data_IF_954579882057
#
_entry.id   IF_954579882057
#
_cell.length_a   1.000
_cell.length_b   1.000
_cell.length_c   1.000
_cell.angle_alpha   90.00
_cell.angle_beta   90.00
_cell.angle_gamma   90.00
#
_symmetry.space_group_name_H-M   'P 1'
#
loop_
_entity.id
_entity.type
_entity.pdbx_description
1 polymer ?
#
# COMPACT_ATOMS: atom_id res chain seq x y z
N UNK A 1 -10.78 -20.09 -83.81
CA UNK A 1 -10.11 -21.16 -83.97
C UNK A 1 -9.66 -21.53 -85.24
N UNK A 2 -8.13 -22.30 -84.98
CA UNK A 2 -8.43 -24.08 -84.65
C UNK A 2 -7.13 -24.22 -83.76
N UNK A 3 -7.02 -25.57 -83.64
CA UNK A 3 -6.39 -25.93 -83.10
C UNK A 3 -4.92 -26.77 -82.79
N UNK A 4 -4.49 -27.13 -82.01
CA UNK A 4 -3.25 -27.87 -81.39
C UNK A 4 -2.56 -28.87 -82.06
N UNK A 5 -1.13 -29.14 -82.59
CA UNK A 5 -1.11 -30.75 -82.32
C UNK A 5 -0.70 -31.12 -81.18
N UNK A 6 -0.73 -32.99 -81.04
CA UNK A 6 -0.19 -33.56 -79.47
C UNK A 6 1.22 -33.87 -78.98
N UNK A 7 1.61 -34.28 -78.14
CA UNK A 7 2.46 -35.18 -77.12
C UNK A 7 3.40 -36.41 -78.63
N UNK A 8 4.59 -36.81 -77.91
CA UNK A 8 5.02 -37.84 -77.37
C UNK A 8 6.48 -38.26 -77.42
N UNK A 9 7.20 -39.03 -77.26
CA UNK A 9 7.25 -39.84 -75.28
C UNK A 9 8.97 -39.63 -75.14
N UNK A 10 9.27 -40.26 -73.82
CA UNK A 10 10.00 -41.86 -73.66
C UNK A 10 11.47 -41.04 -73.66
N UNK A 11 12.02 -41.76 -72.53
CA UNK A 11 13.48 -41.89 -71.84
C UNK A 11 14.01 -42.13 -70.46
N UNK A 12 13.79 -43.63 -70.14
CA UNK A 12 14.03 -43.95 -68.92
C UNK A 12 16.11 -43.84 -69.08
N UNK A 13 16.49 -43.19 -68.10
CA UNK A 13 18.07 -43.14 -67.67
C UNK A 13 18.35 -43.25 -66.44
N UNK A 14 19.09 -44.14 -65.81
CA UNK A 14 19.22 -44.21 -63.92
C UNK A 14 20.85 -43.86 -63.82
N UNK A 15 20.75 -43.60 -62.27
CA UNK A 15 21.78 -43.55 -61.60
C UNK A 15 23.27 -42.57 -61.33
N UNK A 16 23.10 -42.02 -60.32
CA UNK A 16 24.64 -41.89 -59.83
C UNK A 16 24.99 -39.88 -59.52
N UNK A 17 24.23 -39.83 -58.57
CA UNK A 17 24.39 -38.13 -57.46
C UNK A 17 26.15 -38.63 -57.06
N UNK A 18 26.70 -38.03 -56.40
CA UNK A 18 26.59 -36.02 -56.03
C UNK A 18 28.40 -35.15 -56.19
N UNK A 19 27.81 -33.89 -56.17
CA UNK A 19 28.42 -33.09 -55.15
C UNK A 19 27.65 -31.65 -55.39
N UNK A 20 27.28 -30.97 -54.71
CA UNK A 20 27.62 -29.64 -54.09
C UNK A 20 26.59 -28.75 -55.03
N UNK A 21 25.89 -27.79 -54.56
CA UNK A 21 25.75 -25.82 -55.04
C UNK A 21 24.41 -25.48 -54.10
N UNK A 22 24.43 -25.49 -53.04
CA UNK A 22 23.87 -23.87 -52.65
C UNK A 22 21.99 -23.91 -53.17
N UNK A 23 21.39 -24.08 -51.54
CA UNK A 23 20.09 -24.05 -50.85
C UNK A 23 20.39 -22.38 -50.09
N UNK A 24 19.11 -21.40 -50.63
CA UNK A 24 19.27 -20.40 -49.83
C UNK A 24 18.67 -20.50 -47.86
N UNK A 25 19.71 -19.31 -47.10
CA UNK A 25 19.12 -19.24 -45.53
C UNK A 25 17.92 -18.70 -45.43
N UNK A 26 17.10 -19.66 -44.82
CA UNK A 26 16.24 -19.40 -44.49
C UNK A 26 16.72 -19.09 -42.89
N UNK A 27 15.88 -17.63 -42.17
CA UNK A 27 15.93 -16.77 -41.14
C UNK A 27 15.92 -17.68 -40.23
N UNK A 28 16.47 -18.28 -38.91
CA UNK A 28 15.81 -18.55 -38.05
C UNK A 28 15.03 -17.36 -37.09
N UNK A 29 13.67 -18.47 -36.47
CA UNK A 29 13.46 -18.25 -35.18
C UNK A 29 14.02 -18.18 -33.70
N UNK A 30 14.12 -17.73 -33.03
CA UNK A 30 14.31 -18.11 -31.74
C UNK A 30 13.46 -19.17 -30.76
N UNK A 31 13.93 -20.10 -30.44
CA UNK A 31 13.57 -21.13 -29.47
C UNK A 31 13.11 -20.40 -28.04
N UNK A 32 11.86 -21.52 -27.54
CA UNK A 32 11.31 -20.87 -26.22
C UNK A 32 12.49 -21.09 -24.93
N UNK A 33 13.20 -19.45 -24.16
CA UNK A 33 13.39 -20.31 -23.06
C UNK A 33 12.60 -21.06 -21.79
N UNK A 34 12.93 -22.49 -21.88
CA UNK A 34 12.55 -23.33 -20.69
C UNK A 34 13.13 -22.76 -19.23
N UNK A 35 12.70 -22.23 -18.04
CA UNK A 35 12.74 -22.40 -17.14
C UNK A 35 11.28 -22.16 -16.09
N UNK A 36 10.45 -23.31 -16.45
CA UNK A 36 9.48 -23.18 -15.01
C UNK A 36 10.24 -23.40 -13.84
N UNK A 37 10.35 -23.11 -12.70
CA UNK A 37 10.82 -23.08 -11.33
C UNK A 37 9.64 -22.91 -10.43
N UNK A 38 8.45 -24.10 -9.77
CA UNK A 38 7.14 -24.35 -9.44
C UNK A 38 7.31 -22.95 -7.95
N UNK A 39 6.30 -22.32 -7.92
CA UNK A 39 5.79 -21.58 -7.63
C UNK A 39 4.88 -23.01 -6.74
N UNK A 40 4.90 -22.92 -5.47
CA UNK A 40 3.56 -24.15 -4.69
C UNK A 40 2.69 -23.37 -4.68
N UNK A 41 1.40 -23.78 -4.09
CA UNK A 41 0.37 -22.56 -3.45
C UNK A 41 0.83 -22.76 -2.10
N UNK A 42 1.23 -21.03 -1.68
CA UNK A 42 1.97 -20.73 -0.36
C UNK A 42 0.78 -21.33 0.76
N UNK A 43 1.77 -22.18 1.96
CA UNK A 43 0.68 -22.65 2.81
C UNK A 43 -0.16 -21.12 3.41
N UNK A 44 -1.44 -21.33 4.39
CA UNK A 44 -2.28 -20.44 4.82
C UNK A 44 -1.47 -19.81 6.30
N UNK A 45 -1.45 -18.81 6.23
CA UNK A 45 -0.45 -17.58 7.16
C UNK A 45 -1.62 -18.79 9.00
N UNK A 46 -0.16 -19.28 9.23
CA UNK A 46 -0.69 -19.39 10.35
C UNK A 46 -0.73 -18.40 11.97
N UNK A 47 -1.35 -17.46 11.73
CA UNK A 47 -1.35 -17.06 13.13
C UNK A 47 -1.40 -17.68 13.99
N UNK A 48 -0.81 -17.38 15.05
CA UNK A 48 -0.85 -18.41 16.50
C UNK A 48 -1.19 -17.11 17.59
N UNK A 49 -2.74 -17.39 18.24
CA UNK A 49 -3.19 -16.86 19.02
C UNK A 49 -2.42 -16.82 20.25
N UNK A 50 -1.45 -15.45 20.55
CA UNK A 50 -1.24 -15.19 21.76
C UNK A 50 -2.55 -15.31 23.03
N UNK A 51 -2.37 -15.98 23.81
CA UNK A 51 -3.59 -15.86 24.67
C UNK A 51 -3.95 -15.00 25.51
N UNK A 52 -5.28 -13.96 24.37
CA UNK A 52 -5.80 -12.81 25.01
C UNK A 52 -6.01 -12.90 26.67
N UNK A 53 -5.02 -12.70 27.72
CA UNK A 53 -5.85 -12.60 28.67
C UNK A 53 -6.72 -11.08 28.70
N UNK A 54 -7.63 -11.73 29.72
CA UNK A 54 -8.60 -10.75 30.11
C UNK A 54 -8.59 -9.35 30.77
N UNK A 55 -9.04 -8.61 30.04
CA UNK A 55 -8.80 -7.14 29.83
C UNK A 55 -8.68 -6.55 31.44
N UNK A 56 -8.26 -5.87 31.99
CA UNK A 56 -7.84 -5.11 33.51
C UNK A 56 -9.12 -3.80 33.79
N UNK A 57 -9.66 -4.19 34.45
CA UNK A 57 -10.57 -3.72 35.78
C UNK A 57 -10.67 -1.79 34.99
N UNK A 58 -11.83 -1.02 35.01
CA UNK A 58 -11.62 0.14 34.78
C UNK A 58 -10.96 0.94 35.64
N UNK A 59 -10.14 1.98 35.30
CA UNK A 59 -9.04 3.34 36.11
C UNK A 59 -10.33 4.18 37.03
N UNK A 60 -10.27 4.11 38.49
CA UNK A 60 -11.01 5.43 39.27
C UNK A 60 -11.16 6.56 38.70
N UNK A 61 -12.46 7.21 39.01
CA UNK A 61 -13.16 8.52 38.76
C UNK A 61 -12.65 9.32 40.32
N UNK A 62 -11.68 10.53 40.02
CA UNK A 62 -11.80 11.33 40.77
C UNK A 62 -12.69 12.57 40.62
N UNK A 63 -13.22 13.36 41.52
CA UNK A 63 -13.84 14.49 41.01
C UNK A 63 -12.57 15.62 42.07
N UNK A 64 -12.61 16.74 41.42
CA UNK A 64 -12.41 18.14 42.10
C UNK A 64 -12.53 19.22 41.47
N UNK A 65 -14.34 20.04 41.78
CA UNK A 65 -14.31 21.16 41.56
C UNK A 65 -12.92 22.05 41.70
N UNK A 66 -12.94 22.98 41.51
CA UNK A 66 -12.39 24.48 41.59
C UNK A 66 -13.01 25.27 40.68
N UNK A 67 -13.99 25.97 41.41
CA UNK A 67 -14.48 28.11 41.31
C UNK A 67 -13.31 28.67 41.24
N UNK A 68 -12.89 29.65 40.77
CA UNK A 68 -12.67 30.66 40.73
C UNK A 68 -13.16 31.97 39.56
N UNK A 69 -13.54 33.12 39.65
CA UNK A 69 -14.16 34.12 38.78
C UNK A 69 -14.38 34.39 37.32
N UNK A 70 -15.60 34.52 36.56
CA UNK A 70 -15.39 35.14 35.37
C UNK A 70 -14.95 36.72 35.17
N UNK A 71 -14.05 37.12 34.41
CA UNK A 71 -13.83 38.35 34.22
C UNK A 71 -13.90 38.39 32.50
N UNK A 72 -14.67 39.59 32.25
CA UNK A 72 -15.24 39.73 30.88
C UNK A 72 -14.21 40.92 30.53
N UNK A 73 -13.52 40.40 29.26
CA UNK A 73 -13.17 41.49 28.21
C UNK A 73 -13.61 40.81 26.71
N UNK A 74 -14.24 41.17 26.06
CA UNK A 74 -14.39 42.46 25.33
C UNK A 74 -13.12 41.71 24.00
N UNK A 75 -13.78 41.85 22.94
CA UNK A 75 -12.90 41.18 21.76
C UNK A 75 -11.89 41.57 21.68
N UNK A 76 -11.22 40.64 20.71
CA UNK A 76 -9.90 41.12 19.72
C UNK A 76 -10.00 39.72 18.54
N UNK A 77 -10.23 40.72 17.37
CA UNK A 77 -9.90 39.98 16.16
C UNK A 77 -8.52 39.73 15.98
N UNK A 78 -7.89 38.45 16.42
CA UNK A 78 -6.55 38.39 16.06
C UNK A 78 -6.65 37.09 15.00
N UNK A 79 -6.46 37.89 13.85
CA UNK A 79 -5.61 36.84 13.07
C UNK A 79 -4.71 35.88 13.62
N UNK A 80 -5.04 34.78 13.89
CA UNK A 80 -4.15 33.24 14.21
C UNK A 80 -3.09 33.26 13.50
N UNK A 81 -1.92 34.14 13.99
CA UNK A 81 -0.39 33.76 13.55
C UNK A 81 -0.09 32.45 13.82
N UNK A 82 -0.09 31.45 12.80
CA UNK A 82 0.70 30.16 12.64
C UNK A 82 1.88 30.59 13.17
N UNK A 83 2.16 29.46 14.61
CA UNK A 83 3.38 29.14 15.04
C UNK A 83 4.68 28.71 14.34
N UNK A 84 5.82 28.97 14.62
CA UNK A 84 6.82 28.25 13.15
C UNK A 84 6.86 27.44 13.12
N UNK A 85 6.79 26.38 13.91
CA UNK A 85 6.95 24.85 13.91
C UNK A 85 5.64 24.61 12.94
N UNK A 86 4.71 24.89 12.71
CA UNK A 86 3.36 24.22 12.21
C UNK A 86 3.84 24.56 10.45
N UNK A 87 4.99 25.68 9.93
CA UNK A 87 5.34 26.07 8.82
C UNK A 87 6.00 24.98 8.26
N UNK A 88 6.92 24.25 8.86
CA UNK A 88 8.24 23.14 8.41
C UNK A 88 7.82 22.31 7.57
N UNK A 89 6.78 21.41 7.85
CA UNK A 89 5.83 20.20 7.00
C UNK A 89 4.93 20.91 6.07
N UNK A 90 4.99 21.90 5.48
CA UNK A 90 4.61 22.55 4.56
C UNK A 90 5.22 22.54 2.74
N UNK A 91 6.74 22.72 3.33
CA UNK A 91 7.44 22.99 2.00
C UNK A 91 7.72 21.38 1.62
N UNK A 92 7.08 20.41 2.36
CA UNK A 92 7.46 19.14 2.15
C UNK A 92 5.89 18.48 1.50
N UNK A 93 5.01 19.59 1.34
CA UNK A 93 3.16 19.14 0.96
C UNK A 93 3.32 19.30 -0.36
N UNK A 94 2.82 17.80 -0.82
CA UNK A 94 2.16 17.49 -2.06
C UNK A 94 1.16 18.91 -2.70
N UNK A 95 1.69 19.53 -4.03
CA UNK A 95 0.74 20.65 -4.42
C UNK A 95 -0.28 20.08 -4.76
N UNK A 96 -1.49 20.39 -4.04
CA UNK A 96 -2.94 19.83 -4.07
C UNK A 96 -3.38 19.48 -5.55
N UNK A 97 -3.23 20.08 -6.29
CA UNK A 97 -3.36 20.06 -8.11
C UNK A 97 -2.54 18.29 -8.28
N UNK A 98 -1.78 18.20 -7.68
CA UNK A 98 -1.00 16.54 -8.17
C UNK A 98 -1.45 15.81 -7.34
N UNK A 99 -1.67 16.24 -5.63
CA UNK A 99 -2.66 15.16 -5.19
C UNK A 99 -4.12 14.66 -5.70
N UNK A 100 -4.73 16.08 -6.17
CA UNK A 100 -6.13 15.55 -7.10
C UNK A 100 -6.00 14.60 -8.03
N UNK A 101 -4.69 14.98 -9.26
CA UNK A 101 -4.59 14.09 -9.96
C UNK A 101 -3.91 12.42 -9.61
N UNK A 102 -3.25 12.67 -8.65
CA UNK A 102 -3.27 10.65 -7.80
C UNK A 102 -4.44 9.88 -7.69
N UNK A 103 -5.47 11.02 -6.51
CA UNK A 103 -6.63 10.54 -6.84
C UNK A 103 -7.56 10.20 -7.77
N UNK A 104 -7.66 10.85 -8.82
CA UNK A 104 -8.61 10.49 -10.04
C UNK A 104 -7.75 9.16 -10.29
N UNK A 105 -6.30 8.85 -10.97
CA UNK A 105 -5.58 7.86 -11.46
C UNK A 105 -5.88 6.83 -10.52
N UNK A 106 -5.92 7.02 -9.14
CA UNK A 106 -5.56 5.61 -8.16
C UNK A 106 -7.22 5.14 -8.29
N UNK A 107 -8.15 5.89 -8.34
CA UNK A 107 -9.61 5.80 -8.39
C UNK A 107 -10.30 4.91 -9.68
N UNK A 108 -9.55 5.20 -10.43
CA UNK A 108 -10.04 5.15 -12.15
C UNK A 108 -9.79 3.48 -12.21
N UNK A 109 -10.32 3.23 -13.50
CA UNK A 109 -10.59 1.56 -13.88
C UNK A 109 -9.29 1.39 -14.64
N UNK A 110 -8.03 2.41 -15.09
CA UNK A 110 -6.95 2.30 -15.17
C UNK A 110 -6.05 1.76 -14.03
N UNK A 111 -6.32 1.70 -12.99
CA UNK A 111 -5.88 1.34 -11.89
C UNK A 111 -6.41 0.14 -11.30
N UNK A 112 -6.64 -1.27 -11.95
CA UNK A 112 -7.85 -2.10 -11.93
C UNK A 112 -6.91 -3.33 -10.86
N UNK A 113 -5.56 -2.71 -10.39
CA UNK A 113 -5.07 -3.76 -9.96
C UNK A 113 -4.27 -3.30 -8.43
N UNK A 114 -4.02 -1.91 -8.52
CA UNK A 114 -3.39 -1.60 -8.20
C UNK A 114 -4.48 -1.00 -6.49
N UNK A 115 -3.75 -0.68 -5.09
CA UNK A 115 -4.32 -0.03 -4.23
C UNK A 115 -5.40 1.29 -4.64
N UNK A 116 -6.55 1.57 -4.07
CA UNK A 116 -7.38 3.11 -4.60
C UNK A 116 -6.61 4.34 -3.50
N UNK A 117 -6.98 5.09 -3.71
CA UNK A 117 -6.28 6.18 -3.06
C UNK A 117 -6.11 6.06 -1.73
N UNK A 118 -7.46 5.45 -0.92
CA UNK A 118 -7.46 5.47 0.07
C UNK A 118 -6.07 4.46 1.14
N UNK A 119 -6.27 3.11 -0.30
CA UNK A 119 -5.22 2.43 0.51
C UNK A 119 -4.00 2.76 0.29
N UNK A 120 -3.79 3.77 -0.86
CA UNK A 120 -2.36 3.95 -1.18
C UNK A 120 -1.92 4.67 -0.09
N UNK A 121 -2.37 5.81 0.27
CA UNK A 121 -1.79 6.60 1.71
C UNK A 121 -1.80 5.72 2.25
N UNK A 122 -2.52 4.23 3.29
CA UNK A 122 -2.48 3.82 4.14
C UNK A 122 -1.24 2.95 4.25
N UNK A 123 -0.73 2.49 2.89
CA UNK A 123 0.33 1.88 2.30
C UNK A 123 1.55 2.64 2.26
N UNK A 124 1.21 3.82 2.42
CA UNK A 124 2.37 4.62 2.35
C UNK A 124 2.65 5.31 3.46
N UNK A 125 1.85 5.63 4.40
CA UNK A 125 2.06 5.30 5.71
C UNK A 125 2.79 4.43 6.36
N UNK A 126 2.16 3.21 6.74
CA UNK A 126 3.66 1.73 6.81
C UNK A 126 4.38 2.10 6.46
N UNK A 127 4.67 2.04 5.32
CA UNK A 127 5.87 2.07 5.25
C UNK A 127 6.89 3.43 5.40
N UNK A 128 6.01 4.60 5.86
CA UNK A 128 6.93 5.48 6.59
C UNK A 128 7.05 5.65 7.79
N UNK A 129 6.11 4.85 8.70
CA UNK A 129 6.18 4.93 10.27
C UNK A 129 6.66 3.50 10.78
N UNK A 130 7.12 2.39 9.52
CA UNK A 130 7.30 1.21 9.90
C UNK A 130 9.21 0.87 9.64
N UNK A 131 9.86 0.29 9.98
CA UNK A 131 11.31 -0.12 9.41
C UNK A 131 12.01 -0.31 8.26
N UNK A 132 10.87 -0.77 7.28
CA UNK A 132 11.55 -0.24 5.71
C UNK A 132 11.53 0.98 5.03
N UNK A 133 11.06 2.26 5.64
CA UNK A 133 11.22 3.51 5.40
C UNK A 133 11.05 4.17 4.34
N UNK A 134 10.60 3.43 2.89
CA UNK A 134 11.10 3.98 1.35
C UNK A 134 10.40 2.67 1.17
N UNK A 135 9.28 3.88 -0.36
CA UNK A 135 9.04 2.90 -1.68
C UNK A 135 9.69 2.53 -2.51
N UNK A 136 10.45 1.66 -2.66
CA UNK A 136 11.23 0.73 -3.24
C UNK A 136 10.10 0.13 -4.11
N UNK A 137 11.45 -0.55 -5.47
CA UNK A 137 10.64 -1.53 -6.46
C UNK A 137 10.04 -2.58 -6.12
N UNK A 138 10.35 -3.66 -5.03
CA UNK A 138 9.91 -4.49 -4.33
C UNK A 138 8.09 -3.52 -3.83
N UNK A 139 8.31 -2.82 -3.36
CA UNK A 139 6.96 -1.89 -2.40
C UNK A 139 6.13 -1.62 -3.51
N UNK A 140 6.77 -0.70 -4.80
CA UNK A 140 5.93 -0.74 -5.80
C UNK A 140 5.25 -1.75 -6.64
N UNK A 141 5.88 -2.67 -6.43
CA UNK A 141 5.71 -3.91 -7.00
C UNK A 141 4.32 -4.54 -6.61
N UNK A 142 4.33 -4.54 -5.10
CA UNK A 142 3.37 -5.10 -3.88
C UNK A 142 2.54 -4.11 -4.20
N UNK A 143 2.71 -2.92 -4.60
CA UNK A 143 1.27 -1.91 -4.79
C UNK A 143 0.38 -2.01 -5.78
N UNK A 144 1.34 -2.60 -6.78
CA UNK A 144 0.68 -2.64 -8.25
C UNK A 144 0.26 -3.90 -8.71
N UNK A 145 0.83 -5.07 -7.75
CA UNK A 145 0.33 -6.31 -7.98
C UNK A 145 1.56 -6.68 -9.24
N UNK A 146 2.78 -6.47 -9.22
CA UNK A 146 3.47 -6.65 -10.58
C UNK A 146 3.25 -6.17 -11.58
N UNK A 147 2.34 -5.61 -11.58
CA UNK A 147 1.79 -4.75 -12.84
C UNK A 147 2.23 -3.54 -13.24
N UNK A 148 2.40 -2.96 -14.64
CA UNK A 148 2.79 -1.98 -15.12
C UNK A 148 1.64 -0.80 -14.97
N UNK A 149 1.94 0.20 -13.92
CA UNK A 149 0.29 0.97 -13.49
C UNK A 149 -0.06 1.75 -15.09
N UNK A 150 0.64 1.69 -16.01
CA UNK A 150 0.55 3.05 -17.25
C UNK A 150 1.46 2.15 -18.22
N UNK A 151 0.48 1.96 -19.39
CA UNK A 151 1.11 1.78 -20.73
C UNK A 151 2.35 2.70 -21.02
N UNK A 152 2.15 3.78 -20.86
CA UNK A 152 3.64 4.22 -21.09
C UNK A 152 4.60 4.21 -20.04
N UNK A 153 5.69 3.76 -20.13
CA UNK A 153 6.83 3.55 -19.41
C UNK A 153 7.24 5.09 -19.09
N UNK A 154 7.45 6.18 -19.15
CA UNK A 154 8.03 7.52 -18.68
C UNK A 154 6.52 7.98 -17.55
N UNK A 155 4.97 8.22 -18.29
CA UNK A 155 3.92 8.03 -17.34
C UNK A 155 4.47 7.38 -15.89
N UNK A 156 4.61 6.14 -16.36
CA UNK A 156 4.29 5.25 -15.04
C UNK A 156 5.34 5.62 -14.38
N UNK A 157 6.92 6.38 -14.53
CA UNK A 157 7.59 6.30 -14.13
C UNK A 157 7.38 7.61 -13.05
N UNK A 158 6.54 8.92 -13.90
CA UNK A 158 6.28 10.06 -13.28
C UNK A 158 5.32 9.93 -12.10
N UNK A 159 4.28 8.72 -12.71
CA UNK A 159 3.31 8.48 -11.67
C UNK A 159 4.05 7.95 -10.21
N UNK A 160 5.21 7.32 -10.04
CA UNK A 160 6.32 6.68 -9.27
C UNK A 160 6.88 7.60 -8.29
N UNK A 161 7.26 8.73 -9.20
CA UNK A 161 7.99 9.84 -8.66
C UNK A 161 6.94 10.71 -7.36
N UNK A 162 5.69 10.33 -8.05
CA UNK A 162 4.58 11.10 -7.43
C UNK A 162 4.15 11.02 -6.26
N UNK A 163 3.67 9.00 -6.41
CA UNK A 163 3.80 8.46 -4.94
C UNK A 163 5.43 8.65 -3.76
N UNK A 164 6.27 8.61 -4.53
CA UNK A 164 7.42 9.05 -3.50
C UNK A 164 7.37 10.10 -2.83
N UNK A 165 6.90 11.50 -3.62
CA UNK A 165 6.90 12.49 -3.27
C UNK A 165 5.85 12.68 -2.22
N UNK A 166 4.77 11.91 -2.07
CA UNK A 166 3.63 12.20 -1.64
C UNK A 166 3.65 11.04 0.47
N UNK A 167 4.67 9.89 -0.20
CA UNK A 167 5.51 9.71 1.09
C UNK A 167 6.30 10.60 1.91
N UNK A 168 7.09 11.20 1.18
CA UNK A 168 8.18 12.54 1.78
C UNK A 168 6.77 13.50 2.56
N UNK A 169 6.04 13.65 1.75
CA UNK A 169 4.97 14.76 3.17
C UNK A 169 4.45 13.86 4.07
N UNK A 170 4.19 12.78 4.24
CA UNK A 170 3.68 12.04 4.84
C UNK A 170 4.94 12.29 6.52
N UNK A 171 5.99 11.64 5.67
CA UNK A 171 6.92 11.49 6.62
C UNK A 171 7.36 12.93 7.13
N UNK A 172 7.61 13.99 6.51
CA UNK A 172 8.06 15.24 7.06
C UNK A 172 6.47 15.86 8.11
N UNK A 173 5.49 15.08 7.82
CA UNK A 173 4.52 15.96 9.05
C UNK A 173 4.62 15.32 10.26
N UNK A 174 5.33 13.82 10.37
CA UNK A 174 5.62 13.07 11.40
C UNK A 174 6.91 13.52 11.96
N UNK A 175 7.74 13.84 11.29
CA UNK A 175 9.28 14.08 11.33
C UNK A 175 9.18 15.56 12.35
N UNK A 176 8.20 15.90 11.94
CA UNK A 176 7.91 17.62 12.25
C UNK A 176 7.39 17.70 13.80
N UNK A 177 7.12 16.70 14.11
CA UNK A 177 5.80 16.23 15.36
C UNK A 177 4.27 16.28 14.81
N UNK A 178 4.11 16.92 13.55
CA UNK A 178 2.73 17.26 13.49
C UNK A 178 1.70 16.27 13.27
N UNK A 179 0.51 15.69 13.98
CA UNK A 179 -0.63 14.94 13.80
C UNK A 179 -0.87 14.95 12.74
N UNK A 180 -0.37 13.71 11.94
CA UNK A 180 -0.96 13.27 10.30
C UNK A 180 -2.62 12.66 10.42
N UNK A 181 -3.27 13.76 9.82
CA UNK A 181 -4.38 13.77 8.98
C UNK A 181 -4.76 12.58 8.18
N UNK A 182 -5.59 11.79 8.38
CA UNK A 182 -6.35 11.10 7.00
C UNK A 182 -6.90 11.53 6.26
N UNK A 183 -7.13 10.99 4.68
CA UNK A 183 -7.80 11.44 3.78
C UNK A 183 -9.58 10.91 3.89
N UNK A 184 -9.71 10.27 5.16
CA UNK A 184 -11.29 9.86 5.37
C UNK A 184 -11.67 9.98 6.82
N UNK A 185 -12.42 9.45 6.85
CA UNK A 185 -13.29 9.99 8.20
C UNK A 185 -12.83 8.67 9.20
N UNK A 186 -13.32 9.04 10.14
CA UNK A 186 -12.32 8.18 11.52
C UNK A 186 -13.88 7.49 12.20
N UNK A 187 -14.21 6.68 11.10
CA UNK A 187 -15.73 5.78 11.51
C UNK A 187 -15.61 4.92 10.38
N UNK A 188 -15.91 3.31 10.98
CA UNK A 188 -16.27 1.90 10.39
C UNK A 188 -17.27 1.41 10.67
N UNK A 189 -17.47 0.90 9.66
CA UNK A 189 -19.32 -0.08 10.25
C UNK A 189 -18.65 -1.76 9.73
N UNK A 190 -19.27 -2.38 11.40
CA UNK A 190 -19.21 -3.57 11.20
C UNK A 190 -18.56 -4.90 10.26
N UNK A 191 -19.39 -4.43 8.80
CA UNK A 191 -20.07 -5.38 8.28
C UNK A 191 -19.76 -4.68 6.82
N UNK A 192 -19.25 -3.53 6.21
CA UNK A 192 -19.50 -2.65 4.95
C UNK A 192 -17.93 -2.44 4.87
N UNK A 193 -17.08 -2.67 3.93
CA UNK A 193 -16.37 -1.88 3.72
C UNK A 193 -16.35 -0.02 3.44
N UNK A 194 -15.45 0.52 3.80
CA UNK A 194 -15.27 1.86 4.04
C UNK A 194 -13.90 2.47 3.49
N UNK A 195 -14.10 3.89 3.47
CA UNK A 195 -12.43 4.28 2.85
C UNK A 195 -11.84 4.39 4.04
N UNK A 196 -11.92 4.22 5.29
CA UNK A 196 -11.53 3.44 6.58
C UNK A 196 -10.80 2.10 6.56
N UNK A 197 -11.49 1.75 6.32
CA UNK A 197 -11.21 0.23 6.10
C UNK A 197 -10.10 -0.42 4.74
N UNK A 198 -10.68 0.44 3.80
CA UNK A 198 -9.37 0.64 2.59
C UNK A 198 -8.19 1.43 2.98
N UNK A 199 -8.28 2.28 3.64
CA UNK A 199 -6.87 2.63 4.62
C UNK A 199 -6.09 1.34 5.09
N UNK A 200 -6.67 0.92 6.18
CA UNK A 200 -6.31 -0.20 6.74
C UNK A 200 -5.72 -1.30 5.64
N UNK A 201 -6.21 -1.17 5.02
CA UNK A 201 -6.19 -2.60 4.25
C UNK A 201 -4.44 -2.46 3.22
N UNK A 202 -4.68 -1.03 2.97
CA UNK A 202 -3.22 -0.88 2.36
C UNK A 202 -1.76 -0.50 3.31
N UNK A 203 -2.18 -0.03 4.25
CA UNK A 203 -1.45 -0.38 5.96
C UNK A 203 -0.68 -1.82 5.97
N UNK A 204 -1.71 -2.78 6.32
CA UNK A 204 -1.58 -4.06 6.08
C UNK A 204 -0.78 -4.74 4.94
N UNK A 205 -1.05 -4.32 4.12
CA UNK A 205 -0.45 -5.00 2.82
C UNK A 205 1.29 -4.37 2.99
N UNK A 206 1.09 -3.10 3.35
CA UNK A 206 2.71 -2.95 3.62
C UNK A 206 3.32 -3.26 4.93
N UNK A 207 2.71 -3.72 5.63
CA UNK A 207 3.32 -4.26 6.89
C UNK A 207 3.24 -5.54 6.68
N UNK A 208 3.25 -6.63 5.57
CA UNK A 208 3.11 -7.80 5.81
C UNK A 208 4.14 -8.28 4.67
N UNK A 209 4.08 -6.89 3.63
CA UNK A 209 5.97 -6.92 3.00
C UNK A 209 6.99 -6.59 3.58
N UNK A 210 7.20 -6.64 4.91
CA UNK A 210 8.30 -6.91 6.01
C UNK A 210 8.29 -7.36 7.73
N UNK A 211 7.12 -8.14 7.56
CA UNK A 211 6.41 -8.57 8.55
C UNK A 211 7.76 -9.00 9.47
N UNK A 212 8.89 -9.76 9.18
CA UNK A 212 9.88 -10.14 10.17
C UNK A 212 10.45 -9.02 10.66
N UNK A 213 10.51 -8.07 10.07
CA UNK A 213 11.33 -6.42 10.57
C UNK A 213 10.13 -5.85 11.60
N UNK A 214 9.09 -6.26 10.90
CA UNK A 214 8.55 -5.13 11.87
C UNK A 214 7.99 -5.88 12.98
N UNK A 215 7.80 -7.35 13.48
CA UNK A 215 7.94 -7.56 15.17
C UNK A 215 9.50 -8.05 15.49
N UNK A 216 10.15 -8.04 14.78
CA UNK A 216 11.80 -8.15 15.09
C UNK A 216 12.03 -7.75 16.71
N UNK A 217 11.65 -6.71 16.88
CA UNK A 217 11.90 -5.86 18.37
C UNK A 217 11.49 -6.17 19.29
N UNK A 218 10.00 -6.54 18.86
CA UNK A 218 8.94 -6.61 20.17
C UNK A 218 7.69 -6.61 19.85
N UNK A 219 7.40 -8.00 19.93
CA UNK A 219 6.49 -8.55 18.94
C UNK A 219 4.93 -8.28 19.73
N UNK A 220 4.97 -8.35 20.78
CA UNK A 220 3.28 -7.93 21.40
C UNK A 220 3.37 -6.18 21.84
N UNK A 221 4.27 -5.65 21.46
CA UNK A 221 3.55 -3.90 21.42
C UNK A 221 3.59 -3.61 19.98
N UNK A 222 4.19 -4.25 18.98
CA UNK A 222 3.81 -4.19 17.22
C UNK A 222 2.41 -4.46 17.48
N UNK A 223 2.01 -5.80 17.50
CA UNK A 223 0.68 -6.59 17.89
C UNK A 223 -0.39 -5.17 18.64
N UNK A 224 -0.14 -5.21 19.44
CA UNK A 224 -1.10 -4.04 20.20
C UNK A 224 -1.73 -2.61 19.31
N UNK A 225 -0.19 -2.03 19.18
CA UNK A 225 -0.02 -1.04 18.18
C UNK A 225 -0.69 -1.16 17.04
N UNK A 226 -1.05 -1.88 16.37
CA UNK A 226 -1.52 -2.10 15.02
C UNK A 226 -2.83 -2.89 14.80
N UNK A 227 -3.07 -3.09 16.08
CA UNK A 227 -4.74 -4.08 16.33
C UNK A 227 -5.96 -3.33 15.77
N UNK A 228 -6.08 -2.23 15.61
CA UNK A 228 -6.75 -1.27 14.78
C UNK A 228 -7.27 -1.52 13.42
N UNK A 229 -5.35 -1.29 12.87
CA UNK A 229 -5.57 -1.64 11.69
C UNK A 229 -5.53 -3.07 10.86
N UNK A 230 -5.49 -4.10 11.71
CA UNK A 230 -5.70 -5.30 11.77
C UNK A 230 -7.07 -5.56 11.39
N UNK A 231 -8.00 -5.45 12.46
CA UNK A 231 -9.28 -5.50 12.72
C UNK A 231 -10.36 -4.95 11.35
N UNK A 232 -9.49 -3.32 10.94
CA UNK A 232 -10.48 -2.95 10.47
C UNK A 232 -9.97 -2.64 8.82
N UNK A 233 -8.92 -3.68 8.48
CA UNK A 233 -8.73 -3.85 7.07
C UNK A 233 -9.44 -5.60 6.95
N UNK A 234 -10.08 -6.39 7.68
CA UNK A 234 -10.55 -7.54 7.63
C UNK A 234 -10.20 -8.69 6.71
N UNK A 235 -8.57 -8.44 6.80
CA UNK A 235 -7.52 -9.46 5.61
C UNK A 235 -6.91 -10.56 6.42
N UNK A 236 -7.45 -10.59 7.79
CA UNK A 236 -7.16 -12.03 8.86
C UNK A 236 -8.21 -12.70 9.17
N UNK A 237 -8.54 -13.61 8.90
CA UNK A 237 -9.76 -14.60 8.79
C UNK A 237 -8.85 -14.93 10.35
N UNK A 238 -9.23 -14.20 11.57
CA UNK A 238 -9.59 -15.07 12.83
C UNK A 238 -10.89 -14.03 13.47
N UNK A 239 -11.64 -15.45 13.65
CA UNK A 239 -12.81 -15.40 14.58
C UNK A 239 -13.47 -14.03 15.51
N UNK A 240 -11.43 -14.25 16.80
CA UNK A 240 -11.54 -13.48 17.41
C UNK A 240 -11.45 -11.78 17.51
N UNK A 241 -10.83 -11.52 16.28
CA UNK A 241 -10.93 -10.37 15.47
C UNK A 241 -12.32 -9.79 14.79
N UNK A 242 -13.12 -10.86 15.09
CA UNK A 242 -14.71 -10.74 14.26
C UNK A 242 -15.23 -9.96 15.26
N UNK A 243 -14.96 -10.49 16.69
CA UNK A 243 -15.72 -10.07 18.10
C UNK A 243 -15.71 -8.72 17.78
N UNK A 244 -14.16 -8.40 17.68
CA UNK A 244 -13.96 -6.85 18.23
C UNK A 244 -14.41 -6.25 16.94
N UNK A 245 -14.60 -6.45 16.00
CA UNK A 245 -15.18 -5.53 14.90
C UNK A 245 -16.50 -5.61 14.94
N UNK A 246 -17.24 -6.39 15.77
CA UNK A 246 -18.79 -6.39 15.75
C UNK A 246 -19.02 -5.52 16.91
N UNK A 247 -18.11 -5.30 18.22
CA UNK A 247 -18.20 -4.45 19.43
C UNK A 247 -18.22 -3.23 18.66
N UNK A 248 -19.40 -2.42 18.63
CA UNK A 248 -19.76 -0.94 17.90
C UNK A 248 -18.62 -0.13 19.29
N UNK A 249 -18.84 0.11 20.07
CA UNK A 249 -18.04 0.77 21.28
C UNK A 249 -16.35 0.50 21.01
N UNK A 250 -16.11 -0.76 20.93
CA UNK A 250 -14.46 -0.91 20.86
C UNK A 250 -13.67 -0.45 19.14
N UNK A 251 -14.64 -0.38 18.34
CA UNK A 251 -14.85 -0.27 17.13
C UNK A 251 -14.60 1.10 16.79
N UNK A 252 -15.16 1.76 17.40
CA UNK A 252 -15.29 3.43 17.59
C UNK A 252 -14.02 3.74 18.42
N UNK A 253 -14.13 3.52 19.10
CA UNK A 253 -12.39 3.57 20.58
C UNK A 253 -10.85 3.38 19.60
N UNK A 254 -11.27 2.14 18.63
CA UNK A 254 -10.26 1.97 17.85
C UNK A 254 -10.09 3.00 16.88
N UNK A 255 -11.29 3.40 16.11
CA UNK A 255 -10.75 4.37 15.06
C UNK A 255 -10.83 5.79 15.37
N UNK A 256 -11.17 6.10 16.77
CA UNK A 256 -10.68 6.84 17.33
C UNK A 256 -8.96 7.81 16.98
N UNK A 257 -7.98 6.33 17.74
CA UNK A 257 -7.14 6.34 18.34
C UNK A 257 -5.60 5.87 17.27
N UNK A 258 -6.48 5.77 16.22
CA UNK A 258 -5.43 5.49 14.84
C UNK A 258 -4.33 6.22 14.70
N UNK A 259 -4.45 7.80 14.32
CA UNK A 259 -3.85 8.97 14.00
C UNK A 259 -3.01 8.81 15.40
N UNK A 260 -2.72 8.69 16.46
CA UNK A 260 -1.98 8.42 17.61
C UNK A 260 -1.46 7.27 17.64
N UNK A 261 -1.59 6.13 17.25
CA UNK A 261 -0.66 4.89 17.02
C UNK A 261 -0.04 4.98 15.98
N UNK A 262 -0.06 5.40 14.59
CA UNK A 262 0.68 6.27 13.53
C UNK A 262 1.79 6.78 14.45
N UNK A 263 1.60 7.78 15.11
CA UNK A 263 2.57 8.53 16.01
C UNK A 263 3.70 7.35 16.89
N UNK A 264 2.61 6.87 17.46
CA UNK A 264 3.38 5.75 18.58
C UNK A 264 4.68 4.92 17.75
N UNK A 265 4.07 4.46 16.77
CA UNK A 265 4.90 3.36 15.83
C UNK A 265 5.35 4.23 14.81
N UNK A 266 5.65 5.56 14.52
CA UNK A 266 6.65 6.55 14.17
C UNK A 266 7.71 6.78 14.81
N UNK A 267 7.54 6.62 16.23
CA UNK A 267 8.91 7.22 17.27
C UNK A 267 9.83 5.49 17.84
N UNK A 268 8.71 4.44 17.79
CA UNK A 268 9.21 2.92 17.99
C UNK A 268 10.11 2.80 16.90
N UNK A 269 10.30 3.36 15.48
CA UNK A 269 11.24 3.36 15.12
C UNK A 269 12.06 4.17 14.17
N UNK A 270 11.86 5.60 14.64
CA UNK A 270 12.68 6.61 14.00
C UNK A 270 12.84 7.69 15.09
N UNK A 271 12.59 6.95 16.74
CA UNK A 271 13.50 7.62 17.77
C UNK A 271 14.94 7.36 18.09
N UNK A 272 15.95 8.16 18.06
CA UNK A 272 16.94 8.09 18.18
C UNK A 272 17.20 7.04 19.50
N UNK A 273 18.38 6.11 19.67
CA UNK A 273 18.65 5.17 20.53
C UNK A 273 19.06 5.87 21.95
N UNK A 274 18.43 5.93 22.62
CA UNK A 274 18.64 6.90 24.42
C UNK A 274 19.91 6.46 25.01
#
# INVERSE_FOLDING_TARGET
MPPSPPHRPGGRGSHRSPRHGAAPRARAAPAPCRRAARAGPRPPCRYHPAAIRRPPAPFPTHPASCLFPRRRRAGDTTMRTRTPETVMHEQYALPGTTLEALETFLDSEANAHGLDFMGAHGFLTALTVGPRGTLDDDALAAFFEDEQPLPDAAASDALREQLRAWQKSIHAVLYHGSRLELPCTLTAHPTEPNELSDWCVGFMEALFLDEDRWYAADEDEIADLTLPMVVLSDLVDDPDLQVLRRDRKLLKDMTSQIPELITALYLLFHAPDA
#
